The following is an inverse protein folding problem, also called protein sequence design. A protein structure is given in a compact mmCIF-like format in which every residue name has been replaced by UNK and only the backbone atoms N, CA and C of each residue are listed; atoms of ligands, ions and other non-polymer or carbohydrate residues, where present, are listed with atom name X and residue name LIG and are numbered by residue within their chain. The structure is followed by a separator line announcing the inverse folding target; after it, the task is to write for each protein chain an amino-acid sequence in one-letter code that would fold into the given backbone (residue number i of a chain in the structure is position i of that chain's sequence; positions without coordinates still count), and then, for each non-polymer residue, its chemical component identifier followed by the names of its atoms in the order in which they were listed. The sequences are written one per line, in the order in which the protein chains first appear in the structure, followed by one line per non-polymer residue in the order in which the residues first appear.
data_IF_389528429798
#
_entry.id   IF_389528429798
#
_cell.length_a   1.000
_cell.length_b   1.000
_cell.length_c   1.000
_cell.angle_alpha   90.00
_cell.angle_beta   90.00
_cell.angle_gamma   90.00
#
_symmetry.space_group_name_H-M   'P 1'
#
loop_
_entity.id
_entity.type
_entity.pdbx_description
1 polymer ?
#
# COMPACT_ATOMS: atom_id res chain seq x y z
N UNK A 1 -17.39 12.08 14.35
CA UNK A 1 -16.00 12.94 14.87
C UNK A 1 -15.22 11.56 15.16
N UNK A 2 -13.85 11.16 14.39
CA UNK A 2 -13.05 10.31 14.92
C UNK A 2 -11.78 10.99 14.87
N UNK A 3 -11.25 11.61 15.95
CA UNK A 3 -9.55 12.09 16.46
C UNK A 3 -8.71 10.75 16.53
N UNK A 4 -7.89 9.85 15.91
CA UNK A 4 -7.08 10.17 16.62
C UNK A 4 -6.11 9.25 15.43
N UNK A 5 -4.71 9.47 15.49
CA UNK A 5 -3.41 10.08 15.84
C UNK A 5 -2.74 11.28 15.33
N UNK A 6 -2.12 11.84 15.74
CA UNK A 6 -1.41 13.05 15.35
C UNK A 6 -0.03 12.52 14.62
N UNK A 7 -0.17 11.80 13.22
CA UNK A 7 1.10 12.32 12.11
C UNK A 7 1.15 13.61 12.29
N UNK A 8 2.09 13.71 13.38
CA UNK A 8 3.01 15.62 13.06
C UNK A 8 3.27 15.92 11.24
N UNK A 9 2.38 16.05 10.33
CA UNK A 9 2.55 16.13 8.84
C UNK A 9 3.00 17.36 8.65
N UNK A 10 2.36 18.31 10.11
CA UNK A 10 3.37 19.79 9.38
C UNK A 10 4.71 19.65 8.76
N UNK A 11 5.52 18.66 9.69
CA UNK A 11 7.17 19.29 9.09
C UNK A 11 7.84 18.43 7.79
N UNK A 12 6.71 17.90 7.01
CA UNK A 12 6.77 17.09 6.02
C UNK A 12 6.06 17.99 5.07
N UNK A 13 5.24 18.68 5.40
CA UNK A 13 4.37 18.82 4.41
C UNK A 13 5.32 20.29 2.91
N UNK A 14 6.03 21.05 3.96
CA UNK A 14 6.55 21.70 3.49
C UNK A 14 8.43 22.10 3.06
N UNK A 15 8.96 21.10 4.00
CA UNK A 15 10.57 21.83 3.77
C UNK A 15 11.25 20.09 3.38
N UNK A 16 10.38 18.82 3.08
CA UNK A 16 11.19 17.90 2.94
C UNK A 16 10.89 17.32 1.30
N UNK A 17 9.31 17.44 0.88
CA UNK A 17 8.66 16.78 0.02
C UNK A 17 7.72 18.25 -0.78
N UNK A 18 7.39 18.10 -2.46
CA UNK A 18 6.60 18.86 -2.70
C UNK A 18 5.00 18.61 -2.46
N UNK A 19 4.19 19.45 -2.64
CA UNK A 19 2.96 19.20 -1.97
C UNK A 19 1.77 18.20 -2.58
N UNK A 20 2.51 18.27 -3.90
CA UNK A 20 2.31 17.49 -5.04
C UNK A 20 2.32 16.22 -4.68
N UNK A 21 3.57 15.93 -4.11
CA UNK A 21 4.06 14.52 -3.94
C UNK A 21 3.00 14.01 -2.71
N UNK A 22 3.47 14.71 -1.78
CA UNK A 22 2.71 14.47 -0.29
C UNK A 22 0.80 14.20 -1.04
N UNK A 23 0.22 15.14 -1.63
CA UNK A 23 -0.50 15.00 -2.25
C UNK A 23 -1.15 13.59 -2.74
N UNK A 24 -0.27 13.08 -3.97
CA UNK A 24 0.02 11.41 -4.19
C UNK A 24 -0.20 10.62 -3.78
N UNK A 25 0.93 10.66 -2.36
CA UNK A 25 0.72 9.41 -1.78
C UNK A 25 -0.35 9.25 -0.70
N UNK A 26 -0.80 10.40 0.17
CA UNK A 26 -2.02 10.27 1.08
C UNK A 26 -3.14 10.14 -0.04
N UNK A 27 -3.55 10.72 -1.49
CA UNK A 27 -4.81 10.10 -2.35
C UNK A 27 -4.32 8.18 -2.66
N UNK A 28 -3.06 8.05 -3.03
CA UNK A 28 -3.09 6.55 -3.10
C UNK A 28 -3.93 5.94 -1.94
N UNK A 29 -3.89 6.21 -0.64
CA UNK A 29 -4.10 5.53 0.76
C UNK A 29 -5.59 5.59 0.96
N UNK A 30 -6.04 6.82 0.25
CA UNK A 30 -7.94 6.93 0.27
C UNK A 30 -8.00 6.07 -0.61
N UNK A 31 -7.89 5.94 -2.12
CA UNK A 31 -7.86 5.50 -2.98
C UNK A 31 -8.33 3.91 -2.40
N UNK A 32 -7.22 3.49 -2.01
CA UNK A 32 -7.37 1.77 -1.65
C UNK A 32 -8.63 1.73 -0.59
N UNK A 33 -8.49 2.73 0.43
CA UNK A 33 -9.53 2.56 1.47
C UNK A 33 -10.84 3.28 0.64
N UNK A 34 -10.90 3.64 -0.08
CA UNK A 34 -12.46 3.65 -0.99
C UNK A 34 -12.70 2.39 -1.75
N UNK A 35 -11.64 1.40 -2.14
CA UNK A 35 -12.19 0.44 -2.84
C UNK A 35 -11.85 0.35 -4.59
N UNK A 36 -11.35 2.03 -4.43
CA UNK A 36 -10.96 2.35 -6.21
C UNK A 36 -10.17 1.15 -6.78
N UNK A 37 -9.12 1.06 -6.23
CA UNK A 37 -8.05 -0.09 -6.36
C UNK A 37 -8.41 -1.52 -5.99
N UNK A 38 -9.54 -2.05 -5.78
CA UNK A 38 -10.30 -3.66 -5.86
C UNK A 38 -10.15 -4.13 -6.52
N UNK A 39 -10.11 -3.91 -7.71
CA UNK A 39 -10.61 -4.35 -8.96
C UNK A 39 -9.40 -5.26 -9.55
N UNK A 40 -9.43 -6.62 -9.57
CA UNK A 40 -8.84 -7.33 -10.20
C UNK A 40 -8.35 -7.30 -12.25
N UNK A 41 -7.38 -7.92 -12.02
CA UNK A 41 -7.30 -7.83 -13.45
C UNK A 41 -6.56 -9.29 -14.11
N UNK A 42 -6.62 -10.37 -15.65
CA UNK A 42 -6.02 -11.05 -16.01
C UNK A 42 -4.76 -10.93 -16.35
N UNK A 43 -3.67 -10.08 -16.20
CA UNK A 43 -2.82 -9.78 -16.74
C UNK A 43 -1.67 -10.47 -17.03
N UNK A 44 -1.58 -10.49 -15.78
CA UNK A 44 -0.58 -11.42 -15.01
C UNK A 44 -0.72 -13.54 -15.98
N UNK A 45 -1.77 -14.09 -15.75
CA UNK A 45 -1.77 -15.20 -16.62
C UNK A 45 -2.11 -14.72 -17.93
N UNK A 46 -2.68 -14.11 -18.69
CA UNK A 46 -2.05 -13.34 -19.66
C UNK A 46 -1.14 -13.45 -20.93
N UNK A 47 -0.35 -12.87 -19.52
CA UNK A 47 1.52 -12.49 -20.33
C UNK A 47 2.33 -13.67 -20.01
N UNK A 48 1.91 -14.68 -18.98
CA UNK A 48 2.70 -15.37 -18.10
C UNK A 48 2.66 -16.53 -18.63
N UNK A 49 1.74 -17.10 -18.77
CA UNK A 49 0.74 -18.35 -18.20
C UNK A 49 0.68 -18.76 -17.05
N UNK A 50 1.35 -18.18 -16.09
CA UNK A 50 1.19 -17.93 -14.48
C UNK A 50 0.04 -17.79 -14.04
N UNK A 51 -0.57 -18.23 -12.97
CA UNK A 51 -1.34 -17.14 -12.00
C UNK A 51 -0.50 -16.24 -10.98
N UNK A 52 -1.54 -15.38 -10.97
CA UNK A 52 -0.79 -14.43 -10.01
C UNK A 52 -0.48 -14.88 -8.58
N UNK A 53 0.02 -14.46 -8.12
CA UNK A 53 1.06 -14.85 -6.91
C UNK A 53 -0.04 -14.25 -5.62
N UNK A 54 -0.68 -14.72 -5.03
CA UNK A 54 -1.57 -13.90 -3.79
C UNK A 54 -0.29 -13.57 -2.54
N UNK A 55 -0.84 -12.41 -1.71
CA UNK A 55 -0.14 -11.78 -0.36
C UNK A 55 0.01 -13.05 0.11
N UNK A 56 -0.96 -14.22 0.70
CA UNK A 56 -1.06 -15.02 1.59
C UNK A 56 0.17 -16.32 0.86
N UNK A 57 -0.08 -16.60 -0.49
CA UNK A 57 1.13 -17.38 -0.96
C UNK A 57 2.38 -16.94 -1.27
N UNK A 58 2.81 -15.66 -0.74
CA UNK A 58 3.95 -14.74 -0.79
C UNK A 58 4.76 -15.20 0.70
N UNK A 59 3.75 -14.30 2.24
CA UNK A 59 4.20 -14.66 3.51
C UNK A 59 3.93 -16.27 3.51
N UNK A 60 3.37 -16.98 3.00
CA UNK A 60 4.07 -18.57 3.21
C UNK A 60 5.35 -18.95 2.74
N UNK A 61 5.35 -18.50 1.80
CA UNK A 61 6.84 -18.91 1.36
C UNK A 61 7.96 -18.32 1.51
N UNK A 62 8.02 -16.86 2.10
CA UNK A 62 9.10 -15.95 2.64
C UNK A 62 8.58 -15.39 3.73
N UNK A 63 9.02 -16.36 4.82
CA UNK A 63 8.60 -16.16 6.47
C UNK A 63 9.61 -14.91 7.13
N UNK A 64 10.26 -14.93 6.37
CA UNK A 64 11.77 -13.89 6.64
C UNK A 64 11.13 -12.58 6.83
N UNK A 65 10.19 -12.11 5.73
CA UNK A 65 9.83 -11.13 5.53
C UNK A 65 9.34 -10.17 6.57
N UNK A 66 7.90 -11.48 7.16
CA UNK A 66 7.18 -10.81 8.45
C UNK A 66 7.88 -10.94 9.57
N UNK A 67 8.99 -11.84 10.05
CA UNK A 67 9.42 -12.63 11.12
C UNK A 67 9.55 -11.55 12.35
N UNK A 68 10.27 -10.00 12.00
CA UNK A 68 10.40 -9.52 12.90
C UNK A 68 8.94 -8.48 13.15
N UNK A 69 7.88 -8.83 13.05
CA UNK A 69 6.42 -8.92 13.50
C UNK A 69 5.80 -9.32 14.28
N UNK A 70 6.20 -10.51 14.99
CA UNK A 70 6.08 -11.90 15.57
C UNK A 70 6.53 -11.60 16.49
N UNK A 71 7.41 -10.22 17.04
CA UNK A 71 8.04 -10.00 18.59
C UNK A 71 7.28 -8.93 19.15
#
# INVERSE_FOLDING_TARGET
MHAATGVRATVLRHGLYADWEVEGWVGSYRAITGGEMAAGTDVVPRLTGLPARTVAQHLRAHPEDWAHLRG
#
